data_IF_409813787263
#
_entry.id   IF_409813787263
#
_cell.length_a   1.000
_cell.length_b   1.000
_cell.length_c   1.000
_cell.angle_alpha   90.00
_cell.angle_beta   90.00
_cell.angle_gamma   90.00
#
_symmetry.space_group_name_H-M   'P 1'
#
loop_
_entity.id
_entity.type
_entity.pdbx_description
1 polymer ?
#
# COMPACT_ATOMS: atom_id res chain seq x y z
N UNK A 1 -18.85 -15.04 5.70
CA UNK A 1 -18.12 -13.88 4.78
C UNK A 1 -16.41 -13.91 5.72
N UNK A 2 -15.56 -14.07 4.82
CA UNK A 2 -13.98 -14.27 5.28
C UNK A 2 -13.98 -12.90 5.63
N UNK A 3 -13.55 -12.31 6.47
CA UNK A 3 -12.93 -11.00 6.74
C UNK A 3 -11.67 -10.45 5.97
N UNK A 4 -11.66 -9.47 5.75
CA UNK A 4 -10.73 -9.05 4.98
C UNK A 4 -9.87 -9.03 5.57
N UNK A 5 -7.94 -9.09 5.15
CA UNK A 5 -6.84 -9.41 6.16
C UNK A 5 -6.26 -8.13 6.14
N UNK A 6 -5.72 -7.37 7.07
CA UNK A 6 -5.94 -6.03 7.29
C UNK A 6 -4.19 -5.70 7.30
N UNK A 7 -3.21 -5.41 6.96
CA UNK A 7 -2.03 -5.11 7.31
C UNK A 7 -1.59 -3.73 7.47
N UNK A 8 -1.47 -3.28 8.92
CA UNK A 8 -1.69 -1.71 9.74
C UNK A 8 -0.37 -1.26 9.63
N UNK A 9 -0.16 -0.04 9.26
CA UNK A 9 0.53 0.95 9.67
C UNK A 9 2.02 0.75 9.15
N UNK A 10 1.61 0.09 7.75
CA UNK A 10 2.80 -0.61 6.29
C UNK A 10 2.99 0.95 5.98
N UNK A 11 4.68 0.99 6.20
CA UNK A 11 5.48 2.07 5.65
C UNK A 11 5.77 1.72 4.05
N UNK A 12 5.50 2.62 2.89
CA UNK A 12 5.52 2.45 1.79
C UNK A 12 6.78 2.73 1.02
N UNK A 13 7.53 2.02 0.59
CA UNK A 13 8.54 1.87 0.43
C UNK A 13 9.21 2.62 -1.31
N UNK A 14 8.34 1.69 -2.19
CA UNK A 14 9.09 1.78 -3.12
C UNK A 14 8.15 2.31 -4.45
N UNK A 15 8.17 2.54 -5.81
CA UNK A 15 7.39 2.48 -6.43
C UNK A 15 7.13 1.09 -7.22
N UNK A 16 5.76 0.82 -8.05
CA UNK A 16 6.04 -0.79 -8.62
C UNK A 16 5.53 -0.03 -10.07
N UNK A 17 5.37 -1.09 -10.75
CA UNK A 17 4.51 -1.32 -12.51
C UNK A 17 2.96 -0.61 -11.92
N UNK A 18 2.42 -0.27 -13.15
CA UNK A 18 1.12 0.14 -13.17
C UNK A 18 0.54 1.00 -12.18
N UNK A 19 1.10 2.36 -11.84
CA UNK A 19 0.72 2.98 -10.59
C UNK A 19 0.59 2.51 -9.46
N UNK A 20 1.10 0.93 -9.07
CA UNK A 20 1.10 0.85 -7.71
C UNK A 20 2.40 0.64 -6.83
N UNK A 21 2.44 1.22 -5.39
CA UNK A 21 3.39 1.06 -5.02
C UNK A 21 3.99 -0.16 -4.27
N UNK A 22 5.38 -0.48 -3.66
CA UNK A 22 5.38 -1.80 -2.81
C UNK A 22 5.61 -1.52 -1.70
N UNK A 23 5.75 -2.34 -0.80
CA UNK A 23 5.76 -2.65 0.93
C UNK A 23 6.75 -3.70 1.22
N UNK A 24 7.45 -3.67 1.96
CA UNK A 24 8.08 -5.10 2.07
C UNK A 24 7.87 -5.36 3.38
N UNK A 25 7.20 -6.56 4.56
CA UNK A 25 6.31 -6.45 5.36
C UNK A 25 6.84 -8.43 5.67
N UNK A 26 8.16 -8.61 6.74
CA UNK A 26 8.41 -10.02 7.20
C UNK A 26 9.13 -10.41 5.71
N UNK A 27 9.46 -10.10 4.73
CA UNK A 27 10.13 -10.51 3.68
C UNK A 27 9.27 -11.17 2.76
N UNK A 28 7.82 -10.75 2.67
CA UNK A 28 6.77 -10.89 1.77
C UNK A 28 6.78 -9.16 0.83
N UNK A 29 6.51 -9.48 -0.46
CA UNK A 29 6.25 -7.98 -0.98
C UNK A 29 4.60 -7.74 -1.31
N UNK A 30 4.78 -6.82 -1.06
CA UNK A 30 3.03 -6.48 -0.66
C UNK A 30 2.64 -4.99 -1.60
N UNK A 31 2.14 -5.35 -2.90
CA UNK A 31 1.76 -4.37 -3.94
C UNK A 31 1.01 -3.50 -3.79
N UNK A 32 0.90 -2.32 -3.21
CA UNK A 32 -0.32 -1.27 -2.42
C UNK A 32 -0.85 -0.23 -3.64
N UNK A 33 -2.12 -0.15 -4.25
CA UNK A 33 -3.08 0.54 -4.87
C UNK A 33 -3.27 1.63 -3.91
N UNK A 34 -3.06 2.98 -4.56
CA UNK A 34 -3.25 4.18 -3.53
C UNK A 34 -2.17 4.89 -3.33
N UNK A 35 -1.29 4.57 -2.77
CA UNK A 35 -0.29 4.81 -1.64
C UNK A 35 0.78 5.37 -2.30
N UNK A 36 2.02 6.23 -2.43
CA UNK A 36 3.17 6.31 -2.66
C UNK A 36 4.21 6.25 -1.57
N UNK A 37 5.39 5.93 -1.96
CA UNK A 37 6.83 5.89 -1.00
C UNK A 37 6.47 6.90 -0.20
N UNK A 38 6.85 6.94 1.25
CA UNK A 38 6.87 7.64 2.05
C UNK A 38 5.63 7.77 3.00
N UNK A 39 4.35 7.30 2.23
CA UNK A 39 3.14 7.17 3.27
C UNK A 39 3.17 5.85 4.44
N UNK A 40 2.43 5.90 5.38
CA UNK A 40 2.56 5.45 6.47
C UNK A 40 0.89 5.17 6.34
N UNK A 41 0.59 3.51 5.91
CA UNK A 41 -0.65 3.22 5.54
C UNK A 41 -1.21 1.82 6.16
N UNK A 42 -2.40 1.69 6.50
CA UNK A 42 -3.29 0.48 6.38
C UNK A 42 -3.54 -0.13 5.35
N UNK A 43 -3.10 -1.70 4.94
CA UNK A 43 -3.17 -2.01 3.69
C UNK A 43 -4.40 -3.36 4.10
N UNK A 44 -5.50 -3.13 3.36
CA UNK A 44 -6.65 -4.35 2.82
C UNK A 44 -6.23 -5.41 1.78
N UNK A 45 -5.75 -6.20 2.52
CA UNK A 45 -4.90 -7.23 1.49
C UNK A 45 -6.24 -7.66 0.50
N UNK A 46 -6.21 -8.15 -0.66
CA UNK A 46 -7.11 -8.81 -2.08
C UNK A 46 -6.37 -10.12 -2.09
N UNK A 47 -5.70 -9.99 -3.22
CA UNK A 47 -4.90 -11.22 -3.18
C UNK A 47 -3.52 -11.15 -2.71
N UNK A 48 -3.72 -12.36 -1.90
CA UNK A 48 -2.43 -12.79 -0.91
C UNK A 48 -2.09 -14.70 -1.17
N UNK A 49 -0.74 -14.29 -1.63
CA UNK A 49 0.11 -15.60 -1.99
C UNK A 49 1.62 -15.60 -0.60
N UNK A 50 2.37 -16.89 -1.12
CA UNK A 50 3.36 -16.72 0.46
C UNK A 50 4.38 -15.79 0.00
N UNK A 51 5.17 -15.15 -1.05
CA UNK A 51 5.68 -14.67 -1.46
C UNK A 51 5.59 -13.14 -1.91
N UNK A 52 3.97 -12.76 -1.82
CA UNK A 52 3.64 -11.42 -2.57
C UNK A 52 2.24 -11.67 -2.25
N UNK A 53 1.94 -10.34 -2.00
CA UNK A 53 0.42 -9.79 -2.27
C UNK A 53 0.18 -8.40 -3.00
N UNK A 54 -1.33 -8.86 -2.84
CA UNK A 54 -2.06 -7.36 -3.64
C UNK A 54 -2.85 -6.62 -2.32
N UNK A 55 -2.57 -5.33 -2.75
CA UNK A 55 -3.81 -4.80 -1.17
C UNK A 55 -4.18 -3.29 -1.79
N UNK A 56 -5.00 -2.70 -0.84
CA UNK A 56 -5.36 -1.01 -1.15
C UNK A 56 -5.30 -0.46 -0.10
N UNK A 57 -4.73 0.34 -0.22
CA UNK A 57 -4.60 1.65 1.08
C UNK A 57 -5.87 2.04 1.74
N UNK A 58 -6.62 2.08 3.19
CA UNK A 58 -7.52 2.11 3.18
C UNK A 58 -7.87 3.03 4.15
N UNK A 59 -6.47 3.38 5.00
CA UNK A 59 -6.48 4.82 5.96
C UNK A 59 -4.77 4.94 5.67
N UNK A 60 -4.64 6.20 6.18
CA UNK A 60 -3.21 7.15 5.91
C UNK A 60 -2.92 7.63 7.87
N UNK A 61 -2.10 7.18 8.24
CA UNK A 61 -1.56 7.81 9.31
C UNK A 61 -0.62 8.72 9.22
N UNK A 62 0.29 8.87 7.63
CA UNK A 62 1.13 9.91 7.30
C UNK A 62 0.83 9.57 6.00
N UNK A 63 1.25 11.19 5.55
CA UNK A 63 1.11 11.08 3.85
C UNK A 63 2.62 11.46 3.81
N UNK A 64 2.86 10.94 2.57
CA UNK A 64 4.53 11.24 2.03
C UNK A 64 4.66 12.97 1.58
N UNK A 65 5.50 13.59 2.17
CA UNK A 65 6.10 14.89 1.67
C UNK A 65 6.11 15.37 0.23
N UNK A 66 5.94 14.13 -0.59
CA UNK A 66 6.34 14.26 -2.17
C UNK A 66 4.94 14.38 -2.57
N UNK A 67 3.91 13.98 -1.79
CA UNK A 67 2.36 14.33 -2.50
C UNK A 67 2.25 15.73 -2.86
N UNK A 68 1.87 15.50 -4.05
CA UNK A 68 0.61 17.41 -4.23
C UNK A 68 -0.41 16.26 -4.19
N UNK A 69 -1.45 17.94 -4.35
CA UNK A 69 -2.71 17.75 -4.74
C UNK A 69 -2.89 17.85 -6.14
N UNK A 70 -3.35 16.46 -6.92
CA UNK A 70 -4.39 16.76 -8.04
C UNK A 70 -4.59 18.34 -8.64
N UNK A 71 -4.07 18.83 -10.05
CA UNK A 71 -4.68 19.65 -10.25
C UNK A 71 -6.47 19.41 -11.01
N UNK A 72 -6.37 18.72 -11.98
CA UNK A 72 -7.73 18.24 -12.32
C UNK A 72 -9.02 17.27 -11.13
N UNK A 73 -10.01 17.86 -11.60
CA UNK A 73 -11.24 17.20 -11.14
C UNK A 73 -11.68 16.26 -11.79
#
# INVERSE_FOLDING_TARGET
MRKPTVLEQVLVADYAAEGKALARVEGKVIFIEGAVPGDLVDVQLGKNKADWAEGKAIRFHALSPDRVSPFCE
#
